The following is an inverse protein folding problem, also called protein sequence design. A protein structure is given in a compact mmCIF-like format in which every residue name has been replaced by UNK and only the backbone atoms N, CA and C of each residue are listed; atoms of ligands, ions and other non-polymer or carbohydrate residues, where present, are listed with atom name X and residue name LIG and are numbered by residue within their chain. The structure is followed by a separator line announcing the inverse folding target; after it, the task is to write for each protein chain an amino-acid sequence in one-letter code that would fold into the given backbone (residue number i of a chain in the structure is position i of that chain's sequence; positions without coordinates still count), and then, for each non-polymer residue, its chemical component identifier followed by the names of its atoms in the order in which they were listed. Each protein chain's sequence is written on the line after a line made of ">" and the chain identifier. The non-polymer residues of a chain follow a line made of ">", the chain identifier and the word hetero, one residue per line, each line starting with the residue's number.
data_IF_132211637449
#
_entry.id   IF_132211637449
#
_cell.length_a   1.000
_cell.length_b   1.000
_cell.length_c   1.000
_cell.angle_alpha   90.00
_cell.angle_beta   90.00
_cell.angle_gamma   90.00
#
_symmetry.space_group_name_H-M   'P 1'
#
loop_
_entity.id
_entity.type
_entity.pdbx_description
1 polymer ?
#
# COMPACT_ATOMS: atom_id res chain seq x y z
N UNK A 1 -8.97 21.59 -20.47
CA UNK A 1 -8.34 21.92 -18.85
C UNK A 1 -9.80 22.89 -18.84
N UNK A 2 -10.40 23.25 -19.92
CA UNK A 2 -11.80 24.37 -19.52
C UNK A 2 -13.14 23.82 -19.04
N UNK A 3 -12.95 22.19 -19.01
CA UNK A 3 -14.74 21.49 -18.42
C UNK A 3 -15.01 21.69 -17.51
N UNK A 4 -13.86 22.06 -16.37
CA UNK A 4 -13.98 21.70 -14.99
C UNK A 4 -13.68 23.27 -13.44
N UNK A 5 -13.07 23.77 -14.75
CA UNK A 5 -13.30 25.01 -13.81
C UNK A 5 -14.06 25.83 -12.86
N UNK A 6 -13.28 25.62 -11.79
CA UNK A 6 -14.35 25.83 -10.34
C UNK A 6 -15.06 24.70 -9.93
N UNK A 7 -14.55 23.60 -10.84
CA UNK A 7 -15.38 22.52 -9.64
C UNK A 7 -14.81 21.83 -8.62
N UNK A 8 -15.26 21.50 -8.05
CA UNK A 8 -14.73 20.86 -6.11
C UNK A 8 -15.28 19.50 -6.40
N UNK A 9 -15.02 18.95 -5.20
CA UNK A 9 -15.50 17.52 -4.70
C UNK A 9 -15.83 17.80 -3.71
N UNK A 10 -16.96 17.05 -3.20
CA UNK A 10 -17.87 17.64 -1.95
C UNK A 10 -18.31 16.58 -1.41
N UNK A 11 -18.34 16.76 0.24
CA UNK A 11 -19.22 15.96 0.88
C UNK A 11 -19.62 16.37 1.96
N UNK A 12 -21.20 16.53 1.82
CA UNK A 12 -21.83 17.25 2.77
C UNK A 12 -21.40 18.68 3.34
N UNK A 13 -21.38 19.24 1.73
CA UNK A 13 -21.42 20.70 1.32
C UNK A 13 -19.69 20.34 1.57
N UNK A 14 -19.00 20.07 2.65
CA UNK A 14 -17.38 20.05 2.19
C UNK A 14 -16.66 20.01 1.41
N UNK A 15 -15.65 20.87 1.00
CA UNK A 15 -14.07 19.99 -0.09
C UNK A 15 -13.76 18.96 1.02
N UNK A 16 -13.63 17.66 0.00
CA UNK A 16 -12.93 16.62 0.64
C UNK A 16 -11.48 16.26 0.00
N UNK A 17 -10.73 16.03 0.91
CA UNK A 17 -9.02 15.22 0.30
C UNK A 17 -9.43 14.34 -0.60
N UNK A 18 -9.00 14.84 -1.72
CA UNK A 18 -8.79 14.01 -2.87
C UNK A 18 -7.55 13.34 -3.04
N UNK A 19 -7.45 12.02 -2.46
CA UNK A 19 -6.70 11.42 -2.88
C UNK A 19 -6.55 10.55 -4.15
N UNK A 20 -5.61 10.08 -4.84
CA UNK A 20 -5.97 9.14 -6.12
C UNK A 20 -4.21 8.15 -6.32
N UNK A 21 -4.05 7.19 -6.50
CA UNK A 21 -3.21 6.22 -6.99
C UNK A 21 -3.14 6.06 -8.33
N UNK A 22 -1.84 5.50 -8.73
CA UNK A 22 -1.39 5.26 -10.33
C UNK A 22 -2.56 3.77 -10.31
N UNK A 23 -2.54 2.90 -9.47
CA UNK A 23 -3.24 1.16 -9.96
C UNK A 23 -3.47 0.81 -8.73
N UNK A 24 -4.84 0.54 -8.29
CA UNK A 24 -5.38 -0.25 -7.02
C UNK A 24 -5.04 -1.49 -6.99
N UNK A 25 -4.58 -2.44 -7.98
CA UNK A 25 -4.27 -3.93 -7.76
C UNK A 25 -6.13 -4.84 -7.53
N UNK A 26 -6.98 -3.85 -8.51
CA UNK A 26 -8.23 -4.54 -8.17
C UNK A 26 -9.34 -3.90 -7.72
N UNK A 27 -9.08 -3.49 -6.51
CA UNK A 27 -9.78 -2.45 -5.35
C UNK A 27 -9.30 -1.63 -4.37
N UNK A 28 -9.84 -0.76 -4.16
CA UNK A 28 -8.95 1.01 -3.71
C UNK A 28 -9.34 0.46 -2.39
N UNK A 29 -8.49 1.11 -1.98
CA UNK A 29 -8.01 1.14 -0.02
C UNK A 29 -9.18 2.05 0.89
N UNK A 30 -9.52 1.63 2.01
CA UNK A 30 -10.14 2.68 2.75
C UNK A 30 -8.88 3.84 3.34
N UNK A 31 -9.27 5.06 3.46
CA UNK A 31 -8.21 6.01 4.03
C UNK A 31 -8.44 5.76 5.24
N UNK A 32 -8.56 4.61 5.74
CA UNK A 32 -8.43 3.82 7.78
C UNK A 32 -6.67 2.83 7.03
N UNK A 33 -7.42 2.31 6.41
CA UNK A 33 -6.24 1.04 5.74
C UNK A 33 -4.74 1.95 5.76
N UNK A 34 -5.37 2.43 4.81
CA UNK A 34 -3.92 4.04 4.06
C UNK A 34 -3.23 4.63 4.96
N UNK A 35 -3.96 5.28 6.17
CA UNK A 35 -3.26 6.51 7.06
C UNK A 35 -4.15 6.61 8.22
N UNK A 36 -5.00 5.92 8.50
CA UNK A 36 -5.67 5.58 10.24
C UNK A 36 -6.49 6.16 10.52
N UNK A 37 -7.12 6.82 9.10
CA UNK A 37 -8.43 7.35 9.47
C UNK A 37 -9.66 7.34 8.57
N UNK A 38 -10.73 6.93 9.13
CA UNK A 38 -12.33 6.93 8.35
C UNK A 38 -12.44 7.85 7.98
N UNK A 39 -12.80 7.81 6.75
CA UNK A 39 -13.63 8.90 6.52
C UNK A 39 -15.10 8.00 5.68
N UNK A 40 -16.08 9.07 5.26
CA UNK A 40 -17.02 8.47 5.01
C UNK A 40 -17.52 8.37 3.07
N UNK A 41 -16.42 9.17 2.72
CA UNK A 41 -16.34 8.94 1.14
C UNK A 41 -14.92 8.96 0.16
N UNK A 42 -14.15 7.57 1.41
CA UNK A 42 -12.87 7.03 1.15
C UNK A 42 -12.80 5.17 1.28
N UNK A 43 -14.22 4.97 1.25
CA UNK A 43 -14.68 3.58 1.24
C UNK A 43 -14.07 2.98 0.16
N UNK A 44 -13.76 1.49 0.25
CA UNK A 44 -13.55 0.42 -0.41
C UNK A 44 -14.18 0.28 -1.92
N UNK A 45 -13.86 0.14 -2.87
CA UNK A 45 -14.48 -0.48 -4.26
C UNK A 45 -13.87 -0.34 -4.96
N UNK A 46 -14.17 -1.58 -6.01
CA UNK A 46 -14.29 -2.60 -7.15
C UNK A 46 -13.65 -1.28 -8.21
N UNK A 47 -12.13 -2.01 -8.68
CA UNK A 47 -11.60 -1.17 -9.52
C UNK A 47 -10.90 -2.33 -10.16
N UNK A 48 -11.77 -2.98 -11.34
CA UNK A 48 -11.17 -4.29 -12.23
C UNK A 48 -10.54 -3.64 -13.32
N UNK A 49 -10.01 -2.99 -13.75
CA UNK A 49 -9.79 -2.01 -14.64
C UNK A 49 -8.28 -1.96 -14.66
N UNK A 50 -7.95 -1.83 -13.04
CA UNK A 50 -6.68 -1.54 -12.45
C UNK A 50 -5.44 -2.72 -12.66
N UNK A 51 -5.92 -4.24 -12.55
CA UNK A 51 -5.25 -5.11 -12.81
C UNK A 51 -5.79 -5.69 -14.46
N UNK A 52 -6.41 -5.49 -15.18
CA UNK A 52 -6.07 -5.57 -16.39
C UNK A 52 -4.75 -5.47 -17.51
N UNK A 53 -4.07 -5.68 -17.64
CA UNK A 53 -2.46 -5.51 -18.61
C UNK A 53 -3.04 -5.45 -19.73
N UNK A 54 -3.58 -5.10 -20.64
CA UNK A 54 -4.30 -4.39 -21.61
C UNK A 54 -4.19 -2.58 -21.08
N UNK A 55 -4.89 -2.74 -20.10
CA UNK A 55 -5.54 -1.18 -19.86
C UNK A 55 -4.19 -0.65 -18.71
N UNK A 56 -3.75 -1.20 -18.12
CA UNK A 56 -2.62 -0.84 -17.16
C UNK A 56 -1.63 -2.08 -16.98
N UNK A 57 -0.52 -2.13 -18.18
CA UNK A 57 0.49 -2.80 -18.46
C UNK A 57 1.48 -2.72 -17.61
N UNK A 58 1.86 -1.04 -16.58
CA UNK A 58 3.26 -0.83 -16.21
C UNK A 58 2.74 -1.38 -14.53
N UNK A 59 1.80 -1.54 -14.37
CA UNK A 59 1.02 -2.01 -12.89
C UNK A 59 0.68 -2.78 -12.40
N UNK A 60 -0.30 -3.47 -13.08
CA UNK A 60 -0.78 -5.05 -12.60
C UNK A 60 -0.15 -6.07 -12.18
N UNK A 61 1.39 -5.95 -12.67
CA UNK A 61 1.90 -6.87 -11.74
C UNK A 61 3.39 -5.87 -11.73
N UNK A 62 4.43 -6.33 -10.78
CA UNK A 62 5.78 -5.74 -10.43
C UNK A 62 6.33 -6.66 -9.88
N UNK A 63 7.87 -7.03 -9.61
CA UNK A 63 8.40 -7.82 -9.07
C UNK A 63 10.13 -6.26 -8.92
N UNK A 64 10.46 -6.64 -7.70
CA UNK A 64 11.50 -5.46 -7.47
C UNK A 64 12.48 -6.57 -6.17
N UNK A 65 13.97 -6.50 -6.25
CA UNK A 65 15.10 -7.29 -5.46
C UNK A 65 15.26 -6.26 -4.57
N UNK A 66 14.98 -5.97 -3.14
CA UNK A 66 15.32 -5.22 -2.12
C UNK A 66 16.61 -5.20 -1.19
N UNK A 67 17.92 -4.91 -1.07
CA UNK A 67 19.06 -5.04 -0.60
C UNK A 67 18.49 -5.41 0.60
N UNK A 68 19.45 -6.54 1.49
CA UNK A 68 18.80 -6.72 3.12
C UNK A 68 19.07 -5.47 3.58
N UNK A 69 20.02 -4.67 3.52
CA UNK A 69 19.81 -3.24 4.86
C UNK A 69 18.73 -2.67 4.35
N UNK A 70 18.18 -2.10 3.23
CA UNK A 70 17.34 -1.49 3.14
C UNK A 70 16.21 -1.92 3.94
N UNK A 71 16.17 -3.13 4.02
CA UNK A 71 14.36 -3.92 4.64
C UNK A 71 14.93 -4.05 6.36
N UNK A 72 16.28 -4.19 6.84
CA UNK A 72 16.46 -4.12 8.29
C UNK A 72 16.76 -2.73 8.42
N UNK A 73 16.78 -1.39 7.70
CA UNK A 73 16.55 -0.51 8.01
C UNK A 73 15.26 -0.45 8.47
N UNK A 74 14.12 -0.75 7.28
CA UNK A 74 12.81 -0.24 7.80
C UNK A 74 12.28 -0.79 8.94
N UNK A 75 12.67 -2.11 9.27
CA UNK A 75 12.20 -2.57 10.88
C UNK A 75 13.35 -1.83 11.90
N UNK A 76 14.56 -0.67 11.14
CA UNK A 76 15.36 -0.52 12.48
C UNK A 76 15.85 -1.59 13.19
N UNK A 77 16.19 -2.80 12.38
CA UNK A 77 16.73 -3.82 12.74
C UNK A 77 18.54 -4.30 12.95
N UNK A 78 19.11 -5.05 12.98
CA UNK A 78 20.91 -4.82 12.53
C UNK A 78 20.64 -5.49 11.10
N UNK A 79 19.72 -6.53 11.14
CA UNK A 79 19.59 -7.41 10.28
C UNK A 79 18.27 -8.15 10.01
N UNK A 80 18.05 -9.04 9.01
CA UNK A 80 17.31 -9.44 8.88
C UNK A 80 16.97 -10.82 8.13
N UNK A 81 16.70 -11.77 8.68
CA UNK A 81 16.83 -13.23 8.76
C UNK A 81 15.55 -13.60 8.27
N UNK A 82 14.11 -13.49 8.28
CA UNK A 82 13.32 -13.86 7.69
C UNK A 82 11.79 -12.79 7.77
N UNK A 83 11.56 -12.64 7.06
CA UNK A 83 10.00 -11.72 7.00
C UNK A 83 8.83 -12.69 6.82
N UNK A 84 7.54 -12.07 7.53
CA UNK A 84 6.17 -12.64 7.46
C UNK A 84 5.44 -12.18 7.45
N UNK A 85 4.61 -11.89 6.21
CA UNK A 85 3.00 -11.40 6.45
C UNK A 85 1.99 -12.17 7.77
N UNK A 86 1.74 -10.80 8.46
CA UNK A 86 0.93 -11.48 9.23
C UNK A 86 -0.55 -11.27 9.02
N UNK A 87 -0.75 -10.09 8.45
CA UNK A 87 -2.10 -10.24 7.97
C UNK A 87 -2.50 -9.32 6.51
N UNK A 88 -3.83 -9.32 6.17
CA UNK A 88 -4.03 -8.55 5.08
C UNK A 88 -5.19 -7.51 5.36
N UNK A 89 -5.35 -6.99 4.53
CA UNK A 89 -6.70 -5.71 4.68
C UNK A 89 -7.44 -6.59 4.02
N UNK A 90 -8.67 -6.22 3.67
CA UNK A 90 -9.99 -6.73 2.78
C UNK A 90 -10.11 -6.39 1.41
N UNK A 91 -9.21 -5.23 0.82
CA UNK A 91 -8.52 -5.64 -0.45
C UNK A 91 -7.20 -5.85 -1.03
N UNK A 92 -6.83 -6.29 0.13
CA UNK A 92 -5.73 -7.23 -0.20
C UNK A 92 -4.18 -6.92 -0.11
N UNK A 93 -3.53 -5.53 0.21
CA UNK A 93 -3.31 -4.76 0.42
C UNK A 93 -2.23 -5.45 1.89
N UNK A 94 -1.16 -5.73 2.48
CA UNK A 94 -0.59 -6.05 3.43
C UNK A 94 -1.08 -5.16 4.39
N UNK A 95 -2.06 -5.75 5.92
CA UNK A 95 -1.80 -4.75 6.85
C UNK A 95 -1.33 -4.87 7.90
N UNK A 96 -0.35 -5.86 8.34
CA UNK A 96 1.17 -6.26 9.15
C UNK A 96 1.61 -6.87 8.45
N UNK A 97 3.40 -6.82 8.57
CA UNK A 97 4.62 -7.58 8.59
C UNK A 97 5.47 -7.46 9.49
N UNK A 98 6.03 -8.62 9.41
CA UNK A 98 7.19 -8.97 10.91
C UNK A 98 8.20 -9.42 10.14
N UNK A 99 9.37 -8.73 10.77
CA UNK A 99 10.64 -9.31 10.74
C UNK A 99 11.56 -9.86 11.58
N UNK A 100 12.34 -10.86 11.48
CA UNK A 100 12.89 -11.38 12.54
C UNK A 100 14.63 -11.50 11.97
N UNK A 101 15.71 -10.79 13.32
CA UNK A 101 16.71 -11.01 13.13
C UNK A 101 17.35 -12.05 13.01
N UNK A 102 18.66 -12.45 13.08
CA UNK A 102 19.32 -13.89 13.02
C UNK A 102 19.76 -13.87 14.74
N UNK A 103 19.26 -13.01 15.50
CA UNK A 103 19.12 -12.93 16.87
C UNK A 103 17.77 -13.27 17.79
N UNK A 104 17.47 -13.05 16.94
CA UNK A 104 15.94 -13.60 17.38
C UNK A 104 14.90 -12.23 17.27
N UNK A 105 15.53 -11.06 17.52
CA UNK A 105 14.62 -10.27 18.03
C UNK A 105 13.57 -9.80 16.50
N UNK A 106 12.54 -9.69 16.98
CA UNK A 106 11.57 -9.28 15.96
C UNK A 106 10.86 -7.78 15.86
N UNK A 107 10.35 -7.43 15.12
CA UNK A 107 9.43 -6.39 14.59
C UNK A 107 8.63 -6.13 14.01
N UNK A 108 7.33 -5.64 13.65
CA UNK A 108 6.55 -5.65 12.83
C UNK A 108 6.04 -4.19 12.54
N UNK A 109 5.55 -3.76 11.71
CA UNK A 109 5.32 -3.25 10.96
C UNK A 109 4.00 -3.09 10.30
N UNK A 110 3.10 -1.94 9.76
CA UNK A 110 1.92 -1.71 8.73
C UNK A 110 3.10 -1.98 7.77
N UNK A 111 1.85 -2.58 6.93
CA UNK A 111 2.08 -2.91 5.42
C UNK A 111 2.93 -1.54 4.81
N UNK A 112 1.46 -0.70 4.89
CA UNK A 112 2.15 0.95 4.11
C UNK A 112 3.31 1.55 4.47
N UNK A 113 3.36 1.57 6.36
CA UNK A 113 4.97 2.20 6.78
C UNK A 113 5.49 0.64 6.02
N UNK A 114 5.85 -0.18 5.88
CA UNK A 114 6.92 -1.17 5.52
C UNK A 114 7.06 -0.46 3.55
N UNK A 115 6.26 -0.57 3.15
CA UNK A 115 6.51 -0.14 1.73
C UNK A 115 6.95 1.21 1.49
N UNK A 116 6.23 2.42 2.49
CA UNK A 116 7.27 3.52 2.25
C UNK A 116 8.68 3.48 2.59
N UNK A 117 8.88 2.51 3.78
CA UNK A 117 10.48 2.62 4.04
C UNK A 117 11.57 1.49 3.56
N UNK A 118 10.96 0.55 2.31
CA UNK A 118 11.26 -0.54 1.79
C UNK A 118 11.37 0.18 0.02
N UNK A 119 10.57 1.13 -0.17
CA UNK A 119 10.58 2.17 -1.25
C UNK A 119 9.59 1.05 -2.00
N UNK A 120 9.24 -0.12 -2.00
CA UNK A 120 7.76 -0.50 -3.10
C UNK A 120 6.57 0.45 -3.54
N UNK A 121 6.30 0.04 -4.24
CA UNK A 121 5.85 0.78 -5.26
C UNK A 121 4.22 0.69 -4.62
N UNK A 122 3.87 -0.51 -3.97
CA UNK A 122 2.43 -0.67 -3.44
C UNK A 122 2.36 -1.41 -2.08
N UNK A 123 1.86 -1.20 -1.13
CA UNK A 123 1.44 -2.58 -0.23
C UNK A 123 0.67 -3.33 -0.58
N UNK A 124 0.50 -3.64 -1.68
CA UNK A 124 0.06 -5.23 -2.57
C UNK A 124 1.20 -5.35 -3.27
N UNK A 125 1.86 -6.86 -1.97
CA UNK A 125 2.96 -7.40 -2.20
C UNK A 125 2.62 -8.68 -1.35
N UNK A 126 4.07 -9.90 -2.32
CA UNK A 126 3.67 -10.87 -1.70
C UNK A 126 5.28 -11.22 -1.53
N UNK A 127 5.95 -11.91 -0.52
CA UNK A 127 7.54 -12.63 -0.52
C UNK A 127 7.77 -13.49 -1.26
N UNK A 128 8.89 -13.33 -2.24
CA UNK A 128 9.66 -14.62 -2.75
C UNK A 128 10.69 -14.78 -2.40
N UNK A 129 10.81 -16.08 -1.84
CA UNK A 129 12.10 -16.88 -1.82
C UNK A 129 12.82 -16.75 -2.92
#
# INVERSE_FOLDING_TARGET
>A
MDSTVGQIITFAGTPITAYFSSSSGGITETSEHAWGTATPYTQSVSDTASVDVALNPRFASWSRQIPQSVIAGAFALSDVASLQVLSMNPAGTVAMIQATSSTGITAALRGETFRSRSKLPSAWFSIID
#
